data_IF_129853262028
#
_entry.id   IF_129853262028
#
_cell.length_a   1.000
_cell.length_b   1.000
_cell.length_c   1.000
_cell.angle_alpha   90.00
_cell.angle_beta   90.00
_cell.angle_gamma   90.00
#
_symmetry.space_group_name_H-M   'P 1'
#
loop_
_entity.id
_entity.type
_entity.pdbx_description
1 polymer ?
#
# COMPACT_ATOMS: atom_id res chain seq x y z
N UNK A 1 -12.17 2.64 -7.94
CA UNK A 1 -11.66 2.28 -6.75
C UNK A 1 -12.61 4.21 -5.44
N UNK A 2 -12.39 3.34 -4.04
CA UNK A 2 -12.85 4.60 -3.85
C UNK A 2 -11.82 6.03 -3.65
N UNK A 3 -12.03 7.19 -3.65
CA UNK A 3 -10.99 7.93 -3.37
C UNK A 3 -10.16 8.03 -2.50
N UNK A 4 -8.48 8.21 -2.55
CA UNK A 4 -7.86 8.38 -1.45
C UNK A 4 -7.77 9.39 -0.58
N UNK A 5 -8.77 10.39 0.06
CA UNK A 5 -9.22 11.37 0.84
C UNK A 5 -8.53 11.28 2.10
N UNK A 6 -7.99 12.46 2.53
CA UNK A 6 -8.04 12.46 3.93
C UNK A 6 -8.72 11.86 4.90
N UNK A 7 -10.09 11.73 4.71
CA UNK A 7 -11.59 11.33 5.62
C UNK A 7 -11.36 9.27 5.68
N UNK A 8 -10.46 9.18 4.69
CA UNK A 8 -9.93 7.87 4.92
C UNK A 8 -9.33 7.20 5.47
N UNK A 9 -8.12 8.25 6.41
CA UNK A 9 -6.92 7.78 6.81
C UNK A 9 -7.41 6.89 7.99
N UNK A 10 -7.17 5.50 8.17
CA UNK A 10 -7.04 4.86 9.22
C UNK A 10 -5.32 5.03 9.85
N UNK A 11 -4.56 5.13 9.40
CA UNK A 11 -3.39 5.28 9.98
C UNK A 11 -2.11 5.71 9.50
N UNK A 12 -0.75 6.45 9.99
CA UNK A 12 0.53 7.09 9.60
C UNK A 12 1.04 6.27 10.43
N UNK A 13 2.67 6.13 9.47
CA UNK A 13 3.68 5.58 10.22
C UNK A 13 4.79 6.33 9.30
N UNK A 14 6.31 5.96 9.76
CA UNK A 14 7.22 6.72 8.99
C UNK A 14 7.60 6.30 7.74
N UNK A 15 6.83 5.18 7.15
CA UNK A 15 6.66 4.79 5.78
C UNK A 15 5.44 5.38 4.94
N UNK A 16 4.58 6.17 5.41
CA UNK A 16 3.40 6.49 4.39
C UNK A 16 1.93 6.90 5.43
N UNK A 17 0.90 6.93 4.49
CA UNK A 17 -0.58 6.89 4.94
C UNK A 17 -1.10 5.34 4.74
N UNK A 18 -1.95 4.81 5.55
CA UNK A 18 -2.40 3.64 5.27
C UNK A 18 -4.28 4.34 5.56
N UNK A 19 -5.11 3.84 4.34
CA UNK A 19 -6.12 4.32 3.94
C UNK A 19 -7.17 3.24 3.91
N UNK A 20 -8.70 3.62 4.28
CA UNK A 20 -9.75 2.62 4.20
C UNK A 20 -9.80 3.02 2.67
N UNK A 21 -10.33 1.65 2.19
CA UNK A 21 -11.36 1.82 0.36
C UNK A 21 -11.77 0.29 0.30
N UNK A 22 -12.25 0.72 -0.77
CA UNK A 22 -13.07 -0.06 -1.55
C UNK A 22 -13.22 -0.60 -2.81
N UNK A 23 -12.56 -1.50 -3.15
CA UNK A 23 -12.42 -1.80 -4.77
C UNK A 23 -13.94 -2.40 -5.07
N UNK A 24 -13.88 -2.26 -6.94
CA UNK A 24 -14.55 -2.32 -7.66
C UNK A 24 -15.84 -3.11 -7.26
N UNK A 25 -15.39 -4.70 -6.87
CA UNK A 25 -16.38 -5.65 -6.17
C UNK A 25 -16.90 -5.19 -5.14
N UNK A 26 -16.76 -4.09 -4.39
CA UNK A 26 -17.27 -3.91 -2.72
C UNK A 26 -16.66 -4.40 -1.47
N UNK A 27 -15.49 -5.02 -2.18
CA UNK A 27 -14.49 -5.97 -1.42
C UNK A 27 -13.42 -4.35 -0.29
N UNK A 28 -13.77 -4.42 0.89
CA UNK A 28 -12.93 -3.58 1.43
C UNK A 28 -11.28 -3.74 1.82
N UNK A 29 -10.76 -2.92 2.01
CA UNK A 29 -9.06 -3.30 1.43
C UNK A 29 -8.39 -2.57 2.54
N UNK A 30 -7.65 -2.14 2.59
CA UNK A 30 -6.25 -1.40 3.54
C UNK A 30 -5.23 -0.91 2.45
N UNK A 31 -5.11 0.60 1.76
CA UNK A 31 -3.95 0.85 0.85
C UNK A 31 -3.42 1.62 1.59
N UNK A 32 -1.84 0.79 1.29
CA UNK A 32 -0.80 1.53 2.38
C UNK A 32 -0.34 2.44 1.31
N UNK A 33 0.14 3.36 1.07
CA UNK A 33 0.59 4.48 0.25
C UNK A 33 1.96 5.03 0.86
N UNK A 34 3.05 4.80 -0.01
CA UNK A 34 4.43 5.58 0.45
C UNK A 34 4.49 6.71 0.57
N UNK A 35 4.84 7.49 1.75
CA UNK A 35 5.48 9.08 1.13
C UNK A 35 6.98 9.31 1.18
N UNK A 36 6.92 10.12 0.22
CA UNK A 36 8.37 10.61 -0.39
C UNK A 36 9.55 9.02 -0.74
N UNK A 37 9.32 8.62 -1.51
CA UNK A 37 9.95 7.42 -1.93
C UNK A 37 11.88 8.16 -1.95
N UNK A 38 12.03 8.46 -0.75
CA UNK A 38 13.95 8.56 -0.87
C UNK A 38 14.76 7.38 -1.26
N UNK A 39 15.90 7.41 -1.96
CA UNK A 39 16.92 6.61 -2.29
C UNK A 39 16.43 5.51 -0.97
N UNK A 40 15.99 3.85 -0.99
CA UNK A 40 15.95 3.38 0.41
C UNK A 40 14.17 2.97 0.80
N UNK A 41 13.37 3.55 0.32
CA UNK A 41 11.86 3.21 0.67
C UNK A 41 11.86 2.53 -0.21
N UNK A 42 11.56 3.10 -1.83
CA UNK A 42 11.46 1.55 -3.02
C UNK A 42 12.27 0.50 -2.60
N UNK A 43 13.32 0.29 -1.54
CA UNK A 43 14.07 -1.03 -1.66
C UNK A 43 13.40 -1.76 -0.24
N UNK A 44 12.93 -0.44 0.83
CA UNK A 44 11.66 -1.11 2.20
C UNK A 44 10.46 -1.88 0.93
N UNK A 45 9.71 -1.16 -0.02
CA UNK A 45 8.44 -1.47 -0.55
C UNK A 45 9.12 -2.62 -1.09
N UNK A 46 9.75 -2.63 -2.36
CA UNK A 46 9.93 -3.88 -2.95
C UNK A 46 10.08 -4.94 -1.79
N UNK A 47 10.87 -5.22 -0.70
CA UNK A 47 11.02 -6.11 -0.41
C UNK A 47 9.65 -6.16 1.24
N UNK A 48 9.19 -5.79 0.92
CA UNK A 48 7.56 -5.96 2.00
C UNK A 48 6.91 -7.07 0.62
N UNK A 49 6.75 -6.53 -0.46
CA UNK A 49 6.00 -6.57 -1.53
C UNK A 49 6.32 -8.60 -1.86
N UNK A 50 8.04 -8.35 -1.51
CA UNK A 50 8.79 -10.06 -2.13
C UNK A 50 8.25 -10.56 -1.23
N UNK A 51 8.18 -10.11 0.28
CA UNK A 51 7.71 -11.01 1.37
C UNK A 51 6.39 -11.47 1.55
N UNK A 52 5.57 -10.14 1.46
CA UNK A 52 4.24 -10.92 1.06
C UNK A 52 3.58 -11.61 -0.20
N UNK A 53 4.67 -11.28 -1.43
CA UNK A 53 4.44 -12.64 -2.20
C UNK A 53 4.92 -14.07 -2.16
N UNK A 54 5.56 -13.81 -1.60
CA UNK A 54 6.24 -15.48 -0.89
C UNK A 54 5.83 -16.18 -0.05
N UNK A 55 4.73 -15.29 0.56
CA UNK A 55 4.14 -16.08 1.63
C UNK A 55 2.65 -16.11 1.29
N UNK A 56 2.20 -17.61 1.33
CA UNK A 56 1.14 -18.24 0.58
C UNK A 56 -0.07 -17.66 1.76
N UNK A 57 -0.88 -18.01 1.42
CA UNK A 57 -2.12 -17.68 2.49
C UNK A 57 -2.21 -18.09 3.87
N UNK A 58 -1.43 -17.44 4.66
CA UNK A 58 -1.54 -18.09 6.27
C UNK A 58 -2.68 -17.43 6.78
N UNK A 59 -3.29 -17.81 7.90
CA UNK A 59 -4.61 -17.31 8.18
C UNK A 59 -4.36 -16.02 9.22
N UNK A 60 -2.56 -15.95 9.99
CA UNK A 60 -2.56 -14.97 10.48
C UNK A 60 -1.48 -13.53 9.68
N UNK A 61 -1.25 -14.02 8.40
CA UNK A 61 -0.70 -13.13 7.55
C UNK A 61 -1.41 -12.37 6.43
N UNK A 62 -1.62 -11.08 6.76
CA UNK A 62 -2.23 -9.99 5.49
C UNK A 62 -1.75 -10.24 4.58
N UNK A 63 -2.34 -10.78 3.25
CA UNK A 63 -2.11 -11.11 2.04
C UNK A 63 -2.74 -10.39 1.45
N UNK A 64 -1.35 -9.73 0.37
CA UNK A 64 -1.49 -8.39 -0.59
C UNK A 64 -2.07 -8.77 -1.70
N UNK A 65 -3.36 -7.61 -1.91
CA UNK A 65 -3.83 -8.24 -3.16
C UNK A 65 -3.49 -7.54 -4.41
N UNK A 66 -2.68 -6.73 -4.49
CA UNK A 66 -1.76 -5.98 -5.33
C UNK A 66 -1.08 -4.45 -5.30
N UNK A 67 -0.41 -4.36 -6.12
CA UNK A 67 0.26 -3.27 -5.90
C UNK A 67 -0.30 -1.97 -7.30
N UNK A 68 0.44 -0.76 -7.24
CA UNK A 68 0.11 -0.05 -7.86
C UNK A 68 1.36 1.23 -8.17
N UNK A 69 2.45 1.88 -8.88
CA UNK A 69 2.96 2.73 -8.97
C UNK A 69 2.38 3.81 -10.03
N UNK A 70 2.13 5.28 -9.35
CA UNK A 70 1.64 6.41 -10.50
C UNK A 70 2.70 6.87 -10.68
N UNK A 71 2.59 7.39 -12.08
CA UNK A 71 3.57 8.33 -12.29
C UNK A 71 3.87 9.66 -11.77
N UNK A 72 2.96 10.02 -11.43
CA UNK A 72 3.07 11.14 -10.31
C UNK A 72 3.49 11.51 -8.77
N UNK A 73 4.76 10.49 -8.77
CA UNK A 73 6.02 10.52 -7.74
C UNK A 73 6.82 10.04 -8.16
N UNK A 74 7.15 9.95 -9.29
CA UNK A 74 8.22 10.12 -10.30
C UNK A 74 8.58 11.93 -10.46
N UNK A 75 9.15 12.50 -9.61
CA UNK A 75 9.25 13.71 -9.69
C UNK A 75 10.96 13.73 -10.19
N UNK A 76 11.40 14.09 -11.57
CA UNK A 76 12.88 14.11 -12.35
C UNK A 76 13.01 15.30 -11.81
#
# INVERSE_FOLDING_TARGET
MQNLGRNNIVGMDGFGMVYWGSLANGSQVAIKRASNLVQGTEKQFKTEMEVSSLIYVHPNVVRLRGFGRTKKELRF
#
